data_IF_820440286194
#
_entry.id   IF_820440286194
#
_cell.length_a   1.000
_cell.length_b   1.000
_cell.length_c   1.000
_cell.angle_alpha   90.00
_cell.angle_beta   90.00
_cell.angle_gamma   90.00
#
_symmetry.space_group_name_H-M   'P 1'
#
loop_
_entity.id
_entity.type
_entity.pdbx_description
1 polymer ?
#
# COMPACT_ATOMS: atom_id res chain seq x y z
N UNK A 1 -1.98 -36.49 9.13
CA UNK A 1 -3.16 -35.54 7.97
C UNK A 1 -2.03 -34.03 8.49
N UNK A 2 -1.41 -33.73 7.27
CA UNK A 2 -1.21 -32.32 7.20
C UNK A 2 -1.73 -31.64 7.38
N UNK A 3 -2.04 -30.07 8.41
CA UNK A 3 -3.22 -29.93 8.52
C UNK A 3 -3.01 -28.68 7.58
N UNK A 4 -3.67 -29.17 6.62
CA UNK A 4 -3.34 -28.17 5.09
C UNK A 4 -3.51 -26.61 5.37
N UNK A 5 -5.21 -26.35 5.96
CA UNK A 5 -5.34 -24.89 6.33
C UNK A 5 -4.17 -24.42 7.20
N UNK A 6 -3.45 -24.89 8.26
CA UNK A 6 -2.53 -24.57 9.20
C UNK A 6 -1.39 -23.79 7.89
N UNK A 7 -0.99 -24.71 6.97
CA UNK A 7 -0.07 -24.11 5.54
C UNK A 7 -0.48 -22.95 5.47
N UNK A 8 -1.66 -23.05 4.24
CA UNK A 8 -2.12 -21.77 3.82
C UNK A 8 -1.75 -20.60 4.58
N UNK A 9 -2.51 -20.82 5.87
CA UNK A 9 -2.76 -19.08 6.63
C UNK A 9 -0.79 -18.96 6.98
N UNK A 10 0.38 -19.81 7.00
CA UNK A 10 1.69 -19.51 7.12
C UNK A 10 2.04 -18.93 5.79
N UNK A 11 1.54 -19.52 4.89
CA UNK A 11 2.00 -18.95 3.22
C UNK A 11 0.98 -17.36 3.13
N UNK A 12 0.35 -17.22 3.42
CA UNK A 12 -0.42 -16.23 3.26
C UNK A 12 0.35 -15.06 4.08
N UNK A 13 0.52 -15.48 5.25
CA UNK A 13 0.92 -14.56 6.33
C UNK A 13 2.23 -14.25 6.05
N UNK A 14 3.41 -14.85 5.40
CA UNK A 14 4.86 -15.17 4.43
C UNK A 14 4.66 -13.72 4.01
N UNK A 15 3.27 -14.26 2.90
CA UNK A 15 3.70 -13.76 1.81
C UNK A 15 2.97 -11.94 2.08
N UNK A 16 2.11 -11.76 2.83
CA UNK A 16 1.55 -10.24 3.30
C UNK A 16 2.69 -9.87 4.07
N UNK A 17 3.55 -10.25 4.39
CA UNK A 17 4.54 -9.89 5.52
C UNK A 17 5.89 -9.45 4.36
N UNK A 18 5.82 -10.09 3.32
CA UNK A 18 6.84 -9.46 2.23
C UNK A 18 6.26 -8.07 1.86
N UNK A 19 5.57 -8.23 1.40
CA UNK A 19 4.69 -7.31 0.97
C UNK A 19 4.63 -6.14 1.18
N UNK A 20 4.13 -6.23 2.79
CA UNK A 20 4.23 -5.04 3.58
C UNK A 20 5.47 -4.33 3.67
N UNK A 21 7.18 -5.38 4.13
CA UNK A 21 8.24 -4.53 3.60
C UNK A 21 8.66 -4.28 2.67
N UNK A 22 8.32 -4.71 1.28
CA UNK A 22 8.51 -4.12 0.41
C UNK A 22 7.86 -2.83 -0.61
N UNK A 23 6.59 -2.98 0.29
CA UNK A 23 5.84 -1.13 0.48
C UNK A 23 6.50 -0.40 1.05
N UNK A 24 6.47 -0.56 2.03
CA UNK A 24 7.42 0.60 3.06
C UNK A 24 8.87 0.42 3.16
N UNK A 25 9.33 -0.18 2.05
CA UNK A 25 10.71 -0.06 1.73
C UNK A 25 10.33 1.10 0.50
N UNK A 26 9.74 0.62 -0.56
CA UNK A 26 9.15 1.67 -1.71
C UNK A 26 8.60 3.06 -1.19
N UNK A 27 7.98 3.37 -0.23
CA UNK A 27 7.67 4.45 0.55
C UNK A 27 8.62 5.28 0.79
N UNK A 28 9.81 4.56 1.43
CA UNK A 28 10.96 5.08 2.16
C UNK A 28 12.14 5.72 0.83
N UNK A 29 12.14 4.99 0.05
CA UNK A 29 12.90 5.64 -1.44
C UNK A 29 12.07 5.89 -2.11
N UNK A 30 10.84 6.28 -2.45
CA UNK A 30 10.07 7.50 -2.81
C UNK A 30 10.59 8.92 -1.87
N UNK A 31 10.28 8.55 -0.91
CA UNK A 31 10.41 10.29 0.25
C UNK A 31 12.31 10.47 -0.03
N UNK A 32 13.14 9.72 0.03
CA UNK A 32 14.41 9.95 -0.71
C UNK A 32 14.75 10.59 -1.74
N UNK A 33 13.69 10.05 -3.17
CA UNK A 33 13.80 10.85 -4.13
C UNK A 33 13.12 12.10 -4.11
N UNK A 34 11.90 12.33 -2.80
CA UNK A 34 11.88 13.65 -2.75
C UNK A 34 12.88 14.59 -2.38
N UNK A 35 13.39 14.18 -1.70
CA UNK A 35 14.46 15.02 -0.43
C UNK A 35 14.98 15.23 -1.55
N UNK A 36 15.99 14.33 -2.74
CA UNK A 36 17.27 14.16 -3.58
C UNK A 36 16.73 15.48 -4.44
N UNK A 37 15.64 15.41 -4.95
CA UNK A 37 14.65 16.18 -6.17
C UNK A 37 14.46 17.66 -5.74
N UNK A 38 14.60 17.62 -4.04
CA UNK A 38 14.44 19.35 -3.23
C UNK A 38 13.35 20.03 -3.85
N UNK A 39 12.61 20.74 -4.87
CA UNK A 39 11.46 21.19 -5.27
C UNK A 39 11.37 21.03 -7.15
N UNK A 40 10.64 21.03 -6.97
CA UNK A 40 10.09 20.92 -8.18
C UNK A 40 8.36 19.88 -8.78
N UNK A 41 8.18 19.78 -9.89
CA UNK A 41 6.79 18.66 -10.36
C UNK A 41 7.57 17.21 -9.91
N UNK A 42 8.46 16.79 -10.17
CA UNK A 42 9.16 15.53 -9.81
C UNK A 42 8.92 15.05 -8.38
N UNK A 43 9.59 16.30 -7.81
CA UNK A 43 9.54 15.44 -6.08
C UNK A 43 8.19 15.64 -5.77
N UNK A 44 7.00 16.42 -6.11
CA UNK A 44 5.72 16.34 -5.72
C UNK A 44 4.85 15.21 -5.95
N UNK A 45 5.45 14.88 -6.92
CA UNK A 45 4.65 13.65 -7.86
C UNK A 45 4.94 11.91 -7.12
N UNK A 46 6.55 12.30 -6.47
CA UNK A 46 7.34 11.27 -5.74
C UNK A 46 6.71 11.14 -4.40
N UNK A 47 6.46 12.56 -3.78
CA UNK A 47 5.86 12.72 -2.51
C UNK A 47 4.19 12.21 -2.48
N UNK A 48 3.56 12.07 -3.48
CA UNK A 48 2.28 12.27 -3.84
C UNK A 48 2.02 10.40 -3.77
N UNK A 49 2.99 9.73 -4.79
CA UNK A 49 3.00 8.20 -4.93
C UNK A 49 3.48 7.53 -3.65
N UNK A 50 4.85 8.20 -2.74
CA UNK A 50 4.96 7.61 -1.54
C UNK A 50 3.78 7.52 -0.78
N UNK A 51 3.18 8.60 -0.22
CA UNK A 51 1.86 8.72 0.46
C UNK A 51 1.04 7.38 -0.06
N UNK A 52 0.59 7.33 -1.30
CA UNK A 52 -0.28 6.06 -1.30
C UNK A 52 -0.05 4.59 -1.66
N UNK A 53 1.46 4.71 -1.46
CA UNK A 53 2.11 3.41 -1.05
C UNK A 53 2.52 3.23 0.44
N UNK A 54 2.47 4.24 1.23
CA UNK A 54 1.84 3.73 2.45
C UNK A 54 0.64 3.40 3.19
N UNK A 55 -0.36 4.07 2.25
CA UNK A 55 -1.92 4.09 2.59
C UNK A 55 -2.05 2.48 1.95
N UNK A 56 -1.14 1.61 0.88
CA UNK A 56 -1.13 -0.26 0.20
C UNK A 56 -0.63 -0.96 2.13
N UNK A 57 0.17 -0.20 2.30
CA UNK A 57 1.24 -0.71 3.23
C UNK A 57 0.10 -0.91 4.43
N UNK A 58 -0.19 -0.14 4.49
CA UNK A 58 -1.71 -0.10 5.84
C UNK A 58 -2.54 -0.71 5.59
N UNK A 59 -3.41 -1.03 4.41
CA UNK A 59 -4.03 -1.88 3.91
C UNK A 59 -3.37 -3.55 4.08
N UNK A 60 -2.26 -4.08 3.69
CA UNK A 60 -1.72 -5.14 3.71
C UNK A 60 -0.91 -5.36 5.33
N UNK A 61 -1.30 -4.74 5.86
CA UNK A 61 -0.83 -4.79 7.95
C UNK A 61 -2.15 -5.11 7.88
N UNK A 62 -3.41 -4.61 8.17
CA UNK A 62 -4.46 -4.98 8.39
C UNK A 62 -5.22 -6.09 8.15
N UNK A 63 -5.07 -6.48 6.92
CA UNK A 63 -5.35 -7.58 6.20
C UNK A 63 -4.54 -9.16 7.10
N UNK A 64 -2.76 -9.01 6.87
CA UNK A 64 -2.07 -9.72 8.29
C UNK A 64 -2.92 -10.12 9.90
N UNK A 65 -3.57 -8.87 10.09
CA UNK A 65 -3.70 -8.72 11.47
C UNK A 65 -4.94 -9.83 11.72
N UNK A 66 -6.10 -9.56 10.42
CA UNK A 66 -7.20 -9.91 10.78
C UNK A 66 -7.06 -11.75 10.06
N UNK A 67 -6.46 -12.32 9.34
CA UNK A 67 -5.62 -13.53 8.95
C UNK A 67 -5.42 -13.93 10.29
N UNK A 68 -4.44 -13.44 11.22
CA UNK A 68 -3.61 -13.77 12.30
C UNK A 68 -4.52 -13.66 13.42
N UNK A 69 -5.79 -13.03 13.66
CA UNK A 69 -6.32 -13.15 14.91
C UNK A 69 -7.38 -14.35 14.98
N UNK A 70 -7.79 -14.11 13.54
CA UNK A 70 -8.48 -15.89 13.22
C UNK A 70 -9.52 -15.10 13.51
N UNK A 71 -10.44 -13.70 13.56
CA UNK A 71 -11.49 -13.02 13.59
C UNK A 71 -12.69 -14.15 12.90
N UNK A 72 -12.97 -14.83 13.45
CA UNK A 72 -14.14 -15.63 12.88
C UNK A 72 -15.14 -14.24 11.90
N UNK A 73 -15.28 -15.18 10.69
CA UNK A 73 -16.08 -14.31 9.93
C UNK A 73 -17.07 -13.80 9.72
N UNK A 74 -17.94 -14.12 10.78
CA UNK A 74 -19.51 -13.61 11.50
C UNK A 74 -19.14 -12.45 12.01
N UNK A 75 -17.85 -12.56 12.52
CA UNK A 75 -18.50 -11.02 13.50
C UNK A 75 -17.65 -9.68 12.95
N UNK A 76 -18.70 -9.17 13.69
CA UNK A 76 -18.75 -7.45 13.11
C UNK A 76 -17.09 -6.48 12.77
N UNK A 77 -16.36 -6.89 13.67
CA UNK A 77 -14.89 -6.26 13.72
C UNK A 77 -14.11 -7.55 11.82
N UNK A 78 -14.62 -8.44 11.42
CA UNK A 78 -13.71 -8.60 10.68
C UNK A 78 -14.34 -8.28 9.34
N UNK A 79 -15.81 -7.92 9.23
CA UNK A 79 -16.14 -6.73 8.34
C UNK A 79 -15.90 -5.68 8.33
N UNK A 80 -15.84 -4.86 9.73
CA UNK A 80 -15.31 -3.61 9.61
C UNK A 80 -13.55 -3.85 9.17
N UNK A 81 -12.81 -4.93 9.48
CA UNK A 81 -11.28 -4.86 9.37
C UNK A 81 -11.06 -4.94 7.37
N UNK A 82 -12.48 -5.72 6.62
CA UNK A 82 -12.42 -5.79 5.26
C UNK A 82 -13.02 -4.78 4.35
N UNK A 83 -13.39 -3.38 5.38
CA UNK A 83 -13.92 -2.22 4.73
C UNK A 83 -12.88 -1.67 4.74
N UNK A 84 -12.01 -1.34 5.93
CA UNK A 84 -11.05 -0.53 6.06
C UNK A 84 -9.96 -0.81 4.90
N UNK A 85 -9.43 -2.08 5.09
CA UNK A 85 -8.35 -2.82 3.94
C UNK A 85 -9.01 -2.73 2.56
N UNK A 86 -10.14 -2.83 2.18
CA UNK A 86 -10.67 -2.90 0.68
C UNK A 86 -10.32 -0.64 0.56
N UNK A 87 -10.94 0.27 1.47
CA UNK A 87 -10.57 1.59 1.37
C UNK A 87 -9.41 1.75 1.21
N UNK A 88 -8.68 1.44 1.99
CA UNK A 88 -6.75 1.83 1.90
C UNK A 88 -6.34 1.33 0.51
N UNK A 89 -6.85 -0.34 0.24
CA UNK A 89 -6.69 -0.21 -1.18
C UNK A 89 -6.66 0.94 -2.45
N UNK A 90 -8.20 1.01 -2.06
CA UNK A 90 -8.58 1.76 -3.45
C UNK A 90 -7.98 3.49 -3.48
N UNK A 91 -8.24 3.83 -2.13
CA UNK A 91 -7.37 4.94 -1.66
C UNK A 91 -6.17 4.87 -1.97
N UNK A 92 -5.18 4.10 -1.56
CA UNK A 92 -4.10 4.28 -2.18
C UNK A 92 -3.59 3.85 -3.53
N UNK A 93 -4.19 3.13 -4.26
CA UNK A 93 -4.10 3.22 -5.54
C UNK A 93 -4.69 3.88 -6.37
N UNK A 94 -5.63 4.48 -6.00
CA UNK A 94 -6.46 6.13 -6.33
C UNK A 94 -5.04 7.05 -6.73
N UNK A 95 -4.59 7.22 -5.42
CA UNK A 95 -3.69 8.63 -4.93
C UNK A 95 -2.37 8.27 -5.81
N UNK A 96 -1.87 7.14 -6.44
CA UNK A 96 -0.77 6.66 -6.97
C UNK A 96 -1.06 7.42 -8.19
N UNK A 97 -2.23 6.36 -8.74
CA UNK A 97 -2.56 6.82 -10.67
C UNK A 97 -2.65 7.90 -11.01
N UNK A 98 -3.43 9.07 -9.68
CA UNK A 98 -3.74 10.71 -10.21
C UNK A 98 -2.53 11.61 -9.44
N UNK A 99 -1.76 11.09 -9.01
CA UNK A 99 -0.34 11.48 -8.83
C UNK A 99 0.69 11.67 -9.80
N UNK A 100 0.54 10.07 -10.94
CA UNK A 100 1.21 9.91 -11.49
C UNK A 100 1.18 10.54 -13.00
N UNK A 101 -0.08 10.60 -12.65
CA UNK A 101 -1.08 11.52 -13.98
C UNK A 101 -0.50 13.08 -13.94
N UNK A 102 -1.16 13.73 -13.15
CA UNK A 102 -0.41 14.93 -12.87
C UNK A 102 0.82 15.06 -12.63
N UNK A 103 1.36 14.64 -12.45
CA UNK A 103 3.13 15.01 -12.65
C UNK A 103 3.03 14.54 -13.97
N UNK A 104 3.13 13.46 -14.49
CA UNK A 104 3.28 13.42 -16.01
C UNK A 104 2.85 14.68 -17.27
N UNK A 105 1.58 15.16 -16.67
CA UNK A 105 0.70 16.09 -17.28
C UNK A 105 1.25 17.44 -17.01
N UNK A 106 2.14 17.95 -15.71
CA UNK A 106 2.98 18.62 -15.91
C UNK A 106 4.34 19.08 -15.62
N UNK A 107 5.06 17.44 -16.29
CA UNK A 107 6.24 17.51 -16.85
C UNK A 107 6.10 18.05 -18.72
N UNK A 108 4.82 17.49 -19.11
CA UNK A 108 4.50 17.37 -20.74
C UNK A 108 4.44 18.97 -21.00
N UNK A 109 3.55 19.51 -19.82
CA UNK A 109 3.78 21.44 -20.17
C UNK A 109 4.74 21.91 -19.77
N UNK A 110 5.83 21.49 -19.55
CA UNK A 110 7.41 22.15 -19.49
C UNK A 110 8.13 21.88 -20.53
N UNK A 111 7.37 20.68 -21.45
CA UNK A 111 8.87 20.20 -22.42
C UNK A 111 8.09 21.26 -23.83
N UNK A 112 6.69 21.87 -23.78
CA UNK A 112 6.10 22.53 -24.79
C UNK A 112 6.57 23.88 -24.78
#
# INVERSE_FOLDING_TARGET
>A
MIDTERLFIILVEGTAFIAAFAAVTGAAIMYQLTHKFGTGVIASGFKTIAGGILFIALGIIIDALNSYFLISTNNVYSTLAFLIKGFCFVAGTYIIVVGSKKTADQLESLTK
#
